data_IF_633061938718
#
_entry.id   IF_633061938718
#
_cell.length_a   1.000
_cell.length_b   1.000
_cell.length_c   1.000
_cell.angle_alpha   90.00
_cell.angle_beta   90.00
_cell.angle_gamma   90.00
#
_symmetry.space_group_name_H-M   'P 1'
#
loop_
_entity.id
_entity.type
_entity.pdbx_description
1 polymer ?
#
# COMPACT_ATOMS: atom_id res chain seq x y z
N UNK A 1 -10.86 36.32 -55.17
CA UNK A 1 -12.08 35.28 -54.92
C UNK A 1 -11.70 34.06 -54.61
N UNK A 2 -10.92 33.11 -55.54
CA UNK A 2 -10.80 31.81 -55.30
C UNK A 2 -9.88 31.44 -53.61
N UNK A 3 -9.05 32.01 -53.16
CA UNK A 3 -8.18 32.10 -51.72
C UNK A 3 -9.23 31.92 -50.47
N UNK A 4 -10.31 32.85 -50.76
CA UNK A 4 -10.97 32.82 -50.02
C UNK A 4 -11.84 31.61 -49.44
N UNK A 5 -12.24 31.34 -50.89
CA UNK A 5 -13.23 30.27 -50.72
C UNK A 5 -12.49 28.83 -50.45
N UNK A 6 -10.86 28.79 -51.08
CA UNK A 6 -9.81 27.49 -50.20
C UNK A 6 -9.82 27.36 -48.72
N UNK A 7 -9.99 28.87 -48.22
CA UNK A 7 -9.28 28.98 -47.00
C UNK A 7 -10.70 28.34 -45.83
N UNK A 8 -12.26 28.97 -46.08
CA UNK A 8 -13.45 28.55 -46.11
C UNK A 8 -13.38 26.94 -46.08
N UNK A 9 -13.17 26.40 -46.92
CA UNK A 9 -13.20 24.84 -47.43
C UNK A 9 -12.66 23.85 -46.30
N UNK A 10 -10.70 25.13 -46.24
CA UNK A 10 -10.40 23.93 -45.29
C UNK A 10 -10.51 24.06 -43.45
N UNK A 11 -11.01 25.23 -43.53
CA UNK A 11 -11.75 25.67 -41.97
C UNK A 11 -12.80 24.56 -42.03
N UNK A 12 -13.35 24.54 -42.45
CA UNK A 12 -14.80 23.55 -42.69
C UNK A 12 -14.39 22.05 -42.33
N UNK A 13 -13.04 21.60 -42.82
CA UNK A 13 -12.79 20.28 -42.75
C UNK A 13 -11.49 19.97 -41.41
N UNK A 14 -11.44 20.91 -40.72
CA UNK A 14 -11.04 21.26 -39.29
C UNK A 14 -11.60 21.11 -38.40
N UNK A 15 -13.11 21.77 -38.37
CA UNK A 15 -14.66 21.58 -37.10
C UNK A 15 -14.45 20.32 -36.96
N UNK A 16 -14.61 19.51 -37.67
CA UNK A 16 -14.97 18.04 -36.86
C UNK A 16 -14.06 17.58 -36.10
N UNK A 17 -12.66 17.48 -36.66
CA UNK A 17 -11.59 16.94 -35.66
C UNK A 17 -11.40 17.70 -34.55
N UNK A 18 -11.76 19.70 -34.39
CA UNK A 18 -11.73 20.15 -33.55
C UNK A 18 -12.61 19.88 -32.24
N UNK A 19 -14.19 19.57 -32.91
CA UNK A 19 -15.20 19.45 -32.21
C UNK A 19 -15.21 18.19 -31.36
N UNK A 20 -14.54 17.00 -32.22
CA UNK A 20 -14.01 15.71 -31.56
C UNK A 20 -13.43 15.84 -30.51
N UNK A 21 -11.86 16.79 -30.79
CA UNK A 21 -11.13 17.05 -29.60
C UNK A 21 -11.62 17.13 -28.17
N UNK A 22 -12.22 18.65 -28.66
CA UNK A 22 -12.95 19.22 -27.18
C UNK A 22 -14.00 18.54 -26.22
N UNK A 23 -14.61 17.58 -27.30
CA UNK A 23 -16.02 16.51 -27.02
C UNK A 23 -14.83 15.79 -25.92
N UNK A 24 -13.71 15.10 -26.73
CA UNK A 24 -12.66 14.26 -26.24
C UNK A 24 -12.22 14.93 -25.00
N UNK A 25 -12.18 15.95 -24.29
CA UNK A 25 -11.19 16.63 -23.64
C UNK A 25 -12.26 17.20 -22.74
N UNK A 26 -13.68 17.16 -22.42
CA UNK A 26 -14.42 17.71 -21.76
C UNK A 26 -14.92 16.38 -21.00
N UNK A 27 -15.44 15.10 -21.98
CA UNK A 27 -15.42 13.91 -21.53
C UNK A 27 -14.58 13.38 -20.17
N UNK A 28 -13.35 13.51 -20.53
CA UNK A 28 -12.04 13.30 -19.74
C UNK A 28 -12.17 14.35 -18.44
N UNK A 29 -12.30 15.82 -18.47
CA UNK A 29 -12.55 16.00 -17.43
C UNK A 29 -13.64 16.60 -16.65
N UNK A 30 -14.86 16.11 -16.83
CA UNK A 30 -16.43 15.70 -16.32
C UNK A 30 -15.81 14.17 -15.93
N UNK A 31 -15.41 13.41 -16.32
CA UNK A 31 -14.91 11.73 -15.58
C UNK A 31 -13.86 12.26 -14.52
N UNK A 32 -13.09 12.69 -15.06
CA UNK A 32 -11.71 12.80 -13.27
C UNK A 32 -12.85 13.45 -12.30
N UNK A 33 -14.12 14.86 -12.89
CA UNK A 33 -14.38 15.49 -11.92
C UNK A 33 -15.27 14.87 -10.88
N UNK A 34 -16.02 13.99 -11.82
CA UNK A 34 -16.96 12.82 -10.94
C UNK A 34 -16.33 12.01 -10.18
N UNK A 35 -14.91 10.92 -10.64
CA UNK A 35 -13.78 10.38 -10.02
C UNK A 35 -14.03 11.13 -8.43
N UNK A 36 -13.14 12.18 -8.48
CA UNK A 36 -13.24 13.10 -7.18
C UNK A 36 -13.94 13.39 -6.72
N UNK A 37 -15.40 13.97 -6.99
CA UNK A 37 -16.67 14.53 -6.11
C UNK A 37 -17.03 12.69 -5.49
N UNK A 38 -16.93 12.24 -6.37
CA UNK A 38 -17.10 10.67 -5.55
C UNK A 38 -16.63 9.77 -5.10
N UNK A 39 -15.33 10.62 -4.65
CA UNK A 39 -14.41 9.78 -3.84
C UNK A 39 -14.08 8.47 -4.65
N UNK A 40 -14.36 8.38 -5.91
CA UNK A 40 -14.28 6.83 -6.10
C UNK A 40 -12.34 6.86 -6.94
N UNK A 41 -11.99 7.62 -6.83
CA UNK A 41 -10.31 8.03 -7.25
C UNK A 41 -9.55 6.53 -5.73
N UNK A 42 -8.58 5.98 -6.25
CA UNK A 42 -8.12 5.05 -5.34
C UNK A 42 -7.47 5.64 -4.13
N UNK A 43 -7.39 5.73 -2.97
CA UNK A 43 -6.23 6.30 -2.09
C UNK A 43 -4.92 5.69 -2.64
N UNK A 44 -4.29 6.57 -2.45
CA UNK A 44 -2.63 6.09 -2.64
C UNK A 44 -1.97 6.54 -1.44
N UNK A 45 -1.23 5.86 -1.20
CA UNK A 45 -0.67 5.34 -0.14
C UNK A 45 1.12 5.42 -0.22
N UNK A 46 1.26 6.64 -0.21
CA UNK A 46 2.53 7.42 -0.37
C UNK A 46 3.56 6.67 1.00
N UNK A 47 4.67 6.15 -0.06
CA UNK A 47 5.81 5.34 1.37
C UNK A 47 6.80 6.63 1.32
N UNK A 48 6.91 7.33 2.00
CA UNK A 48 8.08 8.40 2.13
C UNK A 48 9.45 8.31 2.98
N UNK A 49 10.04 7.20 2.57
CA UNK A 49 11.45 6.65 3.20
C UNK A 49 12.31 8.01 4.14
N UNK A 50 12.12 9.39 3.31
CA UNK A 50 12.77 10.58 4.27
C UNK A 50 11.84 11.01 5.41
N UNK A 51 10.42 10.65 5.37
CA UNK A 51 9.88 11.25 6.84
C UNK A 51 10.26 10.55 7.80
N UNK A 52 10.62 11.00 9.25
CA UNK A 52 10.83 10.76 10.34
C UNK A 52 9.72 9.77 10.95
N UNK A 53 8.46 10.11 10.41
CA UNK A 53 7.44 9.57 11.19
C UNK A 53 7.08 8.29 10.29
N UNK A 54 7.49 8.10 9.33
CA UNK A 54 7.17 7.02 8.38
C UNK A 54 8.04 5.65 9.42
N UNK A 55 7.11 4.15 8.86
CA UNK A 55 7.46 3.13 9.31
C UNK A 55 8.35 2.33 8.82
N UNK A 56 8.14 2.65 7.96
CA UNK A 56 9.73 2.23 6.69
C UNK A 56 10.92 2.80 6.59
N UNK A 57 11.99 1.73 6.48
CA UNK A 57 13.41 2.19 6.43
C UNK A 57 13.76 1.67 4.80
N UNK A 58 14.38 2.32 4.44
CA UNK A 58 15.35 1.84 3.00
C UNK A 58 16.40 0.62 3.31
N UNK A 59 15.51 -0.21 2.50
CA UNK A 59 16.92 -2.07 2.53
C UNK A 59 18.14 -2.07 2.14
N UNK A 60 18.94 -2.51 2.91
CA UNK A 60 19.96 -3.06 2.04
C UNK A 60 19.96 -4.40 1.41
N UNK A 61 18.95 -4.77 0.83
CA UNK A 61 18.40 -5.78 0.28
C UNK A 61 17.94 -5.10 -0.84
N UNK A 62 18.19 -5.36 -2.29
CA UNK A 62 17.67 -4.56 -3.28
C UNK A 62 16.54 -5.52 -4.14
N UNK A 63 15.91 -6.30 -3.59
CA UNK A 63 14.72 -7.36 -4.11
C UNK A 63 13.73 -6.89 -2.85
N UNK A 64 13.70 -5.98 -1.57
CA UNK A 64 12.88 -5.78 -0.95
C UNK A 64 12.89 -4.54 -1.15
N UNK A 65 13.59 -3.60 -1.07
CA UNK A 65 14.29 -2.21 -1.06
C UNK A 65 13.76 -1.12 -0.27
N UNK A 66 12.35 -2.10 0.35
CA UNK A 66 12.55 -1.19 1.98
C UNK A 66 11.78 -2.29 2.78
N UNK A 67 12.25 -2.32 4.27
CA UNK A 67 11.22 -2.71 5.41
C UNK A 67 10.94 -2.19 6.46
N UNK A 68 10.20 -2.43 6.95
CA UNK A 68 9.64 -2.04 8.35
C UNK A 68 10.75 -1.73 9.77
N UNK A 69 10.96 -0.48 9.85
CA UNK A 69 11.54 -0.27 11.37
C UNK A 69 11.72 -0.58 12.43
N UNK A 70 12.57 -1.33 13.15
CA UNK A 70 12.52 -2.07 14.32
C UNK A 70 12.01 -1.46 15.41
N UNK A 71 11.77 -2.06 16.30
CA UNK A 71 11.65 -1.04 17.75
C UNK A 71 10.95 0.12 17.92
N UNK A 72 9.96 0.39 17.04
CA UNK A 72 8.87 1.76 16.85
C UNK A 72 7.71 1.31 18.08
N UNK A 73 7.49 2.53 18.38
CA UNK A 73 6.34 2.73 18.88
C UNK A 73 5.54 3.91 18.80
N UNK A 74 4.71 4.29 18.63
CA UNK A 74 3.83 5.68 18.37
C UNK A 74 2.65 5.58 19.59
N UNK A 75 2.22 6.33 20.27
CA UNK A 75 1.34 6.82 21.14
C UNK A 75 0.29 7.08 20.36
N UNK A 76 0.24 7.86 19.63
CA UNK A 76 -1.26 8.22 18.76
C UNK A 76 -0.52 7.88 16.73
N UNK A 77 -0.54 6.86 16.57
CA UNK A 77 -0.35 6.31 15.17
C UNK A 77 -1.56 6.35 14.62
N UNK A 78 -1.44 7.16 13.03
CA UNK A 78 -2.17 6.84 11.87
C UNK A 78 -2.53 5.69 11.21
N UNK A 79 -1.66 4.88 11.53
CA UNK A 79 -2.39 3.67 10.77
C UNK A 79 -2.00 3.39 9.36
N UNK A 80 -1.49 4.20 9.01
CA UNK A 80 -0.88 4.46 7.59
C UNK A 80 0.69 4.89 7.35
N UNK A 81 1.15 5.96 8.10
CA UNK A 81 2.77 6.15 8.30
C UNK A 81 3.64 5.92 8.89
N UNK A 82 2.28 5.13 10.41
CA UNK A 82 2.95 5.19 11.37
C UNK A 82 1.98 3.54 12.30
N UNK A 83 2.69 3.31 12.78
CA UNK A 83 1.33 2.25 13.96
C UNK A 83 1.85 2.48 15.59
N UNK A 84 1.24 1.51 15.97
CA UNK A 84 1.63 1.39 17.41
C UNK A 84 2.69 0.60 18.26
N UNK A 85 3.24 -0.32 17.40
CA UNK A 85 4.65 -0.80 17.71
C UNK A 85 4.85 -1.47 16.12
N UNK A 86 6.36 -2.05 16.24
CA UNK A 86 6.89 -2.79 15.85
C UNK A 86 7.90 -3.83 16.71
N UNK A 87 7.74 -4.82 16.54
CA UNK A 87 8.96 -5.67 16.99
C UNK A 87 10.52 -5.83 16.90
N UNK A 88 11.47 -6.37 17.75
CA UNK A 88 12.60 -6.15 17.08
C UNK A 88 13.22 -6.81 16.15
N UNK A 89 12.49 -7.56 15.42
CA UNK A 89 12.82 -7.90 13.90
C UNK A 89 12.39 -7.57 12.96
N UNK A 90 11.46 -6.20 13.33
CA UNK A 90 11.05 -5.71 12.86
C UNK A 90 9.82 -6.03 11.50
N UNK A 91 9.19 -6.10 12.37
CA UNK A 91 7.53 -7.17 11.99
C UNK A 91 6.56 -6.20 12.63
N UNK A 92 5.58 -5.87 12.42
CA UNK A 92 4.25 -5.12 13.27
C UNK A 92 3.66 -6.44 13.70
N UNK A 93 4.01 -6.80 15.05
CA UNK A 93 3.49 -7.40 15.35
C UNK A 93 4.47 -7.37 17.09
N UNK A 94 3.72 -7.85 18.29
CA UNK A 94 4.45 -8.07 19.69
C UNK A 94 5.51 -9.00 19.39
N UNK A 95 6.67 -8.37 20.83
CA UNK A 95 7.60 -9.00 20.55
C UNK A 95 7.67 -10.63 20.43
N UNK A 96 8.57 -11.46 19.94
CA UNK A 96 8.57 -13.07 19.91
C UNK A 96 9.83 -13.21 19.67
N UNK A 97 9.81 -14.35 20.37
CA UNK A 97 11.23 -15.53 20.58
C UNK A 97 11.48 -15.56 19.02
N UNK A 98 13.17 -15.58 18.79
CA UNK A 98 12.98 -16.49 17.71
C UNK A 98 13.31 -17.59 18.15
N UNK A 99 13.84 -18.13 18.30
CA UNK A 99 13.92 -19.66 18.84
C UNK A 99 12.32 -19.89 19.84
N UNK A 100 11.34 -21.03 18.88
CA UNK A 100 10.47 -21.63 19.03
C UNK A 100 10.50 -22.37 20.48
N UNK A 101 9.64 -22.10 21.50
CA UNK A 101 9.43 -22.13 22.75
C UNK A 101 8.55 -23.89 22.75
N UNK A 102 9.25 -24.68 23.62
CA UNK A 102 8.13 -25.94 23.61
C UNK A 102 6.53 -26.08 23.80
N UNK A 103 6.03 -26.94 23.34
CA UNK A 103 4.40 -26.72 22.80
C UNK A 103 3.82 -25.36 22.18
N UNK A 104 4.58 -24.60 22.02
CA UNK A 104 3.94 -23.69 20.69
C UNK A 104 4.18 -23.90 19.32
N UNK A 105 2.91 -23.81 18.82
CA UNK A 105 2.53 -23.51 17.98
C UNK A 105 2.60 -22.11 16.78
N UNK A 106 3.68 -22.25 15.78
CA UNK A 106 3.46 -21.14 15.23
C UNK A 106 2.79 -21.23 14.02
N UNK A 107 1.97 -20.04 13.16
CA UNK A 107 1.72 -19.98 11.83
C UNK A 107 2.15 -18.19 11.51
N UNK A 108 2.45 -18.20 10.45
CA UNK A 108 3.40 -17.08 9.67
C UNK A 108 2.35 -16.98 8.82
N UNK A 109 1.60 -15.48 8.73
CA UNK A 109 1.26 -15.19 7.57
C UNK A 109 2.36 -14.25 6.27
N UNK A 110 2.43 -14.33 5.33
CA UNK A 110 3.09 -14.03 4.59
C UNK A 110 2.64 -13.37 3.87
N UNK A 111 2.49 -11.73 3.49
CA UNK A 111 2.18 -10.98 2.25
C UNK A 111 2.52 -9.44 2.46
N UNK A 112 1.28 -8.49 1.69
CA UNK A 112 1.79 -7.08 1.37
C UNK A 112 0.67 -6.85 2.60
N UNK A 113 0.77 -4.90 2.23
CA UNK A 113 -0.38 -4.37 3.21
C UNK A 113 -1.76 -4.78 3.60
N UNK A 114 -2.41 -6.30 3.41
CA UNK A 114 -3.36 -7.12 3.63
C UNK A 114 -2.93 -7.47 5.28
N UNK A 115 -2.30 -8.30 4.51
CA UNK A 115 -1.79 -9.28 6.20
C UNK A 115 -1.03 -8.07 7.30
N UNK A 116 0.16 -6.73 6.31
CA UNK A 116 0.15 -5.88 7.50
C UNK A 116 -0.91 -5.08 8.51
N UNK A 117 -2.01 -4.81 7.63
CA UNK A 117 -3.20 -4.81 8.52
C UNK A 117 -3.03 -3.35 8.50
N UNK A 118 -3.10 -2.66 6.82
CA UNK A 118 -3.04 -1.28 6.49
C UNK A 118 -4.19 -0.37 7.11
N UNK A 119 -4.10 1.20 7.52
CA UNK A 119 -5.40 1.30 7.96
C UNK A 119 -6.19 0.81 9.11
N UNK A 120 -5.75 -0.14 9.99
CA UNK A 120 -6.02 -0.82 11.30
C UNK A 120 -5.30 -0.48 12.34
N UNK A 121 -5.83 -0.92 13.79
CA UNK A 121 -4.75 -1.00 14.73
C UNK A 121 -4.43 -2.05 14.81
N UNK A 122 -3.36 -2.54 15.40
CA UNK A 122 -2.64 -4.26 15.26
C UNK A 122 -4.22 -5.15 15.93
N UNK A 123 -4.80 -4.29 17.22
CA UNK A 123 -5.96 -5.37 17.38
C UNK A 123 -7.23 -6.36 16.76
N UNK A 124 -6.73 -5.29 14.91
CA UNK A 124 -7.63 -5.47 13.94
C UNK A 124 -7.17 -6.37 12.97
N UNK A 125 -5.76 -6.43 13.22
CA UNK A 125 -5.30 -7.05 11.94
C UNK A 125 -5.63 -8.60 11.67
N UNK A 126 -5.36 -9.10 10.78
CA UNK A 126 -5.88 -10.89 10.26
C UNK A 126 -5.00 -11.44 11.40
N UNK A 127 -3.42 -11.09 11.48
CA UNK A 127 -2.24 -12.07 12.68
C UNK A 127 -3.36 -11.74 14.29
N UNK A 128 -3.73 -10.58 14.08
CA UNK A 128 -3.87 -10.83 15.87
C UNK A 128 -5.37 -11.24 15.94
N UNK A 129 -6.48 -11.11 15.23
CA UNK A 129 -7.81 -12.08 15.14
C UNK A 129 -8.04 -13.55 14.79
N UNK A 130 -6.91 -14.23 13.99
CA UNK A 130 -6.54 -14.94 13.97
C UNK A 130 -6.03 -15.96 14.80
N UNK A 131 -4.49 -15.11 16.10
CA UNK A 131 -4.06 -15.88 17.12
C UNK A 131 -5.74 -15.77 18.26
N UNK A 132 -6.16 -14.47 18.58
CA UNK A 132 -7.45 -14.83 19.62
C UNK A 132 -8.13 -16.19 18.95
N UNK A 133 -8.05 -16.41 17.86
CA UNK A 133 -9.64 -17.45 17.83
C UNK A 133 -9.03 -18.76 18.18
N UNK A 134 -7.97 -18.93 18.22
CA UNK A 134 -7.08 -20.71 18.86
C UNK A 134 -7.61 -20.91 20.07
N UNK A 135 -7.86 -19.65 20.96
CA UNK A 135 -7.76 -19.80 22.09
C UNK A 135 -7.12 -20.87 22.63
N UNK A 136 -5.68 -21.39 22.72
CA UNK A 136 -5.25 -23.07 23.31
C UNK A 136 -4.15 -21.72 23.93
N UNK A 137 -3.44 -20.62 23.88
CA UNK A 137 -2.54 -19.40 24.39
C UNK A 137 -1.10 -20.29 24.28
N UNK A 138 -1.37 -20.78 23.36
CA UNK A 138 -0.04 -21.43 22.91
C UNK A 138 0.08 -21.48 21.39
N UNK A 139 -0.58 -20.85 20.46
CA UNK A 139 -0.31 -20.67 19.18
C UNK A 139 0.24 -18.59 19.07
N UNK A 140 1.18 -18.91 18.43
CA UNK A 140 1.83 -17.48 17.92
C UNK A 140 1.37 -17.60 16.20
N UNK A 141 0.47 -16.37 15.86
CA UNK A 141 0.50 -15.60 14.28
C UNK A 141 1.36 -14.97 14.25
N UNK A 142 2.52 -14.92 13.44
CA UNK A 142 3.41 -14.53 13.27
C UNK A 142 3.10 -13.26 11.78
N UNK A 143 3.09 -11.57 12.01
CA UNK A 143 2.76 -11.01 10.96
C UNK A 143 3.83 -10.92 10.34
N UNK A 144 4.09 -11.03 8.89
CA UNK A 144 5.18 -11.45 7.76
C UNK A 144 4.66 -10.44 6.67
N UNK A 145 3.75 -9.67 7.15
CA UNK A 145 3.03 -8.79 5.70
C UNK A 145 4.16 -7.30 5.71
N UNK A 146 3.82 -7.14 4.46
CA UNK A 146 5.01 -5.47 4.39
C UNK A 146 4.09 -4.65 2.91
N UNK A 147 3.80 -3.44 3.22
CA UNK A 147 3.10 -3.01 2.14
C UNK A 147 3.89 -2.97 0.85
N UNK A 148 3.01 -3.05 -0.32
CA UNK A 148 3.29 -3.12 -1.12
C UNK A 148 4.61 -3.89 -1.57
N UNK A 149 4.92 -4.95 -0.56
CA UNK A 149 5.73 -5.96 -1.53
C UNK A 149 4.95 -6.74 -2.57
N UNK A 150 5.70 -7.29 -3.55
CA UNK A 150 5.09 -8.09 -4.38
C UNK A 150 5.85 -9.86 -4.16
N UNK A 151 5.32 -11.00 -4.78
CA UNK A 151 4.93 -12.31 -4.32
C UNK A 151 6.72 -11.91 -4.22
N UNK A 152 7.21 -11.52 -5.27
CA UNK A 152 9.01 -11.71 -5.58
C UNK A 152 9.63 -11.31 -3.77
N UNK A 153 9.28 -9.88 -3.02
CA UNK A 153 9.77 -9.67 -2.25
C UNK A 153 9.22 -10.45 -0.79
N UNK A 154 8.00 -10.94 -0.78
CA UNK A 154 7.26 -11.54 0.27
C UNK A 154 8.70 -12.90 0.05
N UNK A 155 8.46 -13.58 -0.86
CA UNK A 155 9.76 -14.97 -1.20
C UNK A 155 11.10 -14.44 -0.18
N UNK A 156 11.46 -13.38 -0.84
CA UNK A 156 12.35 -12.79 -0.38
C UNK A 156 12.56 -12.26 1.27
N UNK A 157 11.48 -11.87 2.08
CA UNK A 157 11.82 -11.65 3.04
C UNK A 157 11.45 -12.71 3.77
N UNK A 158 10.58 -14.65 3.48
CA UNK A 158 10.93 -15.42 4.26
C UNK A 158 12.19 -16.20 4.01
N UNK A 159 12.95 -16.12 2.96
CA UNK A 159 14.38 -16.85 2.72
C UNK A 159 15.28 -15.67 3.41
N UNK A 160 15.30 -14.54 4.05
CA UNK A 160 16.19 -13.46 4.55
C UNK A 160 15.97 -13.48 6.43
N UNK A 161 14.55 -13.51 6.90
CA UNK A 161 14.87 -13.53 8.44
C UNK A 161 13.71 -14.62 8.85
#
# INVERSE_FOLDING_TARGET
MQSKQRSRAFLRRLAGPAVALCATVLALLASEAIVRVLRRAPDIKPIQLDSYDCIYKRSTNPILGFELKANCRSDNPDFIQSYERTNSHGQRDKERKLEKSDGVRRVLLLGDSVVEGYGLSESQTISRQLEALYADGSTEVLNFGVSAYCTRAEVELLETK
#
